data_IF_529512512753
#
_entry.id   IF_529512512753
#
_cell.length_a   1.000
_cell.length_b   1.000
_cell.length_c   1.000
_cell.angle_alpha   90.00
_cell.angle_beta   90.00
_cell.angle_gamma   90.00
#
_symmetry.space_group_name_H-M   'P 1'
#
loop_
_entity.id
_entity.type
_entity.pdbx_description
1 polymer ?
#
# COMPACT_ATOMS: atom_id res chain seq x y z
N UNK A 1 -9.84 10.96 -22.74
CA UNK A 1 -8.73 11.79 -22.42
C UNK A 1 -7.53 11.07 -21.89
N UNK A 2 -6.40 11.26 -21.88
CA UNK A 2 -5.34 10.94 -21.40
C UNK A 2 -5.06 10.76 -19.59
N UNK A 3 -4.60 9.73 -19.03
CA UNK A 3 -5.10 9.89 -17.74
C UNK A 3 -3.84 10.77 -16.95
N UNK A 4 -4.23 11.87 -16.00
CA UNK A 4 -3.41 13.20 -15.74
C UNK A 4 -3.54 12.62 -13.83
N UNK A 5 -3.42 11.08 -13.53
CA UNK A 5 -4.06 11.44 -11.89
C UNK A 5 -2.42 11.13 -11.42
N UNK A 6 -2.45 11.02 -9.74
CA UNK A 6 -1.38 10.33 -9.34
C UNK A 6 -0.70 9.37 -9.90
N UNK A 7 0.72 9.37 -9.62
CA UNK A 7 1.53 7.94 -10.14
C UNK A 7 2.32 7.66 -9.07
N UNK A 8 2.90 6.39 -8.73
CA UNK A 8 4.00 5.93 -8.36
C UNK A 8 5.62 6.37 -8.51
N UNK A 9 6.05 7.07 -7.18
CA UNK A 9 7.37 7.30 -7.17
C UNK A 9 8.16 6.40 -6.97
N UNK A 10 7.85 5.42 -6.06
CA UNK A 10 8.65 4.24 -5.90
C UNK A 10 8.68 3.96 -4.60
N UNK A 11 9.90 2.88 -3.37
CA UNK A 11 9.24 2.47 -2.41
C UNK A 11 10.47 1.59 -1.96
N UNK A 12 11.18 1.86 -0.89
CA UNK A 12 12.39 1.05 -0.60
C UNK A 12 12.48 -0.37 -0.69
N UNK A 13 13.75 -0.96 -0.23
CA UNK A 13 12.85 -2.74 0.15
C UNK A 13 12.18 -2.63 1.20
N UNK A 14 11.33 -3.80 1.44
CA UNK A 14 10.52 -4.59 2.46
C UNK A 14 11.18 -5.06 3.82
N UNK A 15 10.63 -4.05 5.03
CA UNK A 15 11.65 -4.12 6.16
C UNK A 15 10.67 -5.07 6.93
N UNK A 16 11.56 -6.29 7.58
CA UNK A 16 11.51 -7.52 8.58
C UNK A 16 11.59 -7.71 9.63
N UNK A 17 10.66 -7.51 10.45
CA UNK A 17 11.23 -8.61 11.94
C UNK A 17 10.42 -8.69 12.98
N UNK A 18 11.15 -8.83 14.08
CA UNK A 18 10.65 -9.22 15.35
C UNK A 18 10.34 -8.67 16.48
N UNK A 19 11.19 -7.35 16.38
CA UNK A 19 11.03 -6.50 17.60
C UNK A 19 10.86 -4.88 16.81
N UNK A 20 11.11 -3.96 17.81
CA UNK A 20 11.03 -2.51 17.21
C UNK A 20 12.17 -2.55 15.77
N UNK A 21 11.61 -2.27 14.64
CA UNK A 21 12.31 -2.13 13.46
C UNK A 21 11.88 -0.25 12.78
N UNK A 22 13.77 -0.10 12.37
CA UNK A 22 12.85 1.30 11.12
C UNK A 22 12.57 0.81 10.02
N UNK A 23 11.46 1.08 9.27
CA UNK A 23 11.21 1.09 7.74
C UNK A 23 12.22 2.05 7.11
N UNK A 24 12.84 1.73 5.90
CA UNK A 24 13.31 2.86 5.34
C UNK A 24 11.92 3.72 4.61
N UNK A 25 12.66 5.00 4.08
CA UNK A 25 11.91 5.97 3.41
C UNK A 25 12.18 5.90 2.29
N UNK A 26 11.66 6.19 1.21
CA UNK A 26 11.57 6.87 -0.17
C UNK A 26 12.97 7.50 -0.48
N UNK A 27 13.64 7.37 -0.90
CA UNK A 27 15.03 8.44 -1.61
C UNK A 27 14.28 9.99 -1.98
N UNK A 28 15.24 10.84 -1.96
CA UNK A 28 14.87 12.20 -3.08
C UNK A 28 13.04 12.77 -3.11
N UNK A 29 12.81 12.42 -2.02
CA UNK A 29 11.43 12.93 -1.43
C UNK A 29 11.56 14.72 -2.09
N UNK A 30 10.04 15.41 -2.87
CA UNK A 30 9.54 16.19 -3.37
C UNK A 30 8.59 16.82 -2.38
N UNK A 31 8.42 18.12 -1.75
CA UNK A 31 7.57 18.80 -0.79
C UNK A 31 5.91 18.10 -1.58
N UNK A 32 5.11 17.99 -1.30
CA UNK A 32 3.59 17.37 -1.22
C UNK A 32 3.47 16.06 -1.79
N UNK A 33 4.46 15.29 -2.26
CA UNK A 33 4.19 14.04 -2.60
C UNK A 33 3.72 13.31 -0.83
N UNK A 34 2.67 12.14 -1.47
CA UNK A 34 2.22 11.06 -0.32
C UNK A 34 3.08 10.20 -0.14
N UNK A 35 3.27 10.10 0.78
CA UNK A 35 3.36 8.67 1.85
C UNK A 35 2.56 8.06 2.18
N UNK A 36 2.55 6.53 2.18
CA UNK A 36 2.07 5.72 2.56
C UNK A 36 3.05 4.30 3.06
N UNK A 37 2.43 4.43 4.77
CA UNK A 37 3.02 2.91 5.33
C UNK A 37 2.27 2.19 4.99
N UNK A 38 2.56 1.01 4.63
CA UNK A 38 1.71 -0.43 4.57
C UNK A 38 2.45 -1.67 5.67
N UNK A 39 1.78 -1.75 6.54
CA UNK A 39 2.41 -2.67 7.72
C UNK A 39 1.74 -4.15 8.24
N UNK A 40 2.22 -4.46 7.80
CA UNK A 40 1.56 -6.31 8.39
C UNK A 40 1.90 -6.84 9.32
N UNK A 41 1.33 -7.62 10.59
CA UNK A 41 1.28 -8.17 11.59
C UNK A 41 0.53 -9.47 11.47
N UNK A 42 0.62 -10.49 12.67
CA UNK A 42 -0.34 -11.67 13.11
C UNK A 42 -1.61 -10.93 13.92
N UNK A 43 -2.41 -10.03 13.38
CA UNK A 43 -3.50 -9.25 13.84
C UNK A 43 -3.10 -8.61 14.94
N UNK A 44 -2.02 -7.91 15.67
CA UNK A 44 -1.56 -7.34 16.30
C UNK A 44 -1.43 -5.94 16.17
N UNK A 45 -1.95 -5.15 17.03
CA UNK A 45 -2.10 -3.70 16.85
C UNK A 45 -1.04 -3.23 16.63
N UNK A 46 -0.99 -2.10 15.78
CA UNK A 46 0.24 -0.84 15.08
C UNK A 46 -0.22 0.67 15.95
N UNK A 47 0.84 1.11 16.79
CA UNK A 47 0.39 2.52 17.34
C UNK A 47 0.62 3.19 16.32
N UNK A 48 -0.36 4.48 16.12
CA UNK A 48 0.23 5.07 15.19
C UNK A 48 1.63 6.14 15.22
N UNK A 49 2.41 5.56 14.03
CA UNK A 49 4.30 6.59 14.09
C UNK A 49 3.66 7.68 14.43
N UNK A 50 5.06 8.36 14.66
CA UNK A 50 4.83 10.15 15.61
C UNK A 50 4.84 10.85 13.82
N UNK A 51 4.17 11.52 13.93
CA UNK A 51 4.14 12.55 12.47
C UNK A 51 3.59 12.20 11.24
N UNK A 52 2.66 10.47 11.47
CA UNK A 52 1.59 9.93 10.40
C UNK A 52 0.31 9.62 10.93
N UNK A 53 -0.71 9.91 9.95
CA UNK A 53 -2.21 9.78 10.26
C UNK A 53 -2.53 8.45 10.07
N UNK A 54 -3.71 7.88 10.70
CA UNK A 54 -4.16 6.54 10.22
C UNK A 54 -4.61 6.57 9.07
N UNK A 55 -4.46 5.61 8.17
CA UNK A 55 -5.66 5.63 7.11
C UNK A 55 -6.65 4.66 7.32
N UNK A 56 -7.63 5.16 7.43
CA UNK A 56 -9.00 4.45 8.10
C UNK A 56 -9.01 3.62 9.00
N UNK A 57 -9.65 2.43 9.20
CA UNK A 57 -9.41 2.00 10.56
C UNK A 57 -8.69 0.10 9.89
N UNK A 58 -7.79 0.28 10.41
CA UNK A 58 -6.91 -1.12 10.42
C UNK A 58 -7.57 -2.33 10.53
N UNK A 59 -7.49 -3.09 9.31
CA UNK A 59 -8.35 -4.12 9.73
C UNK A 59 -7.60 -5.66 9.54
N UNK A 60 -8.41 -6.95 10.35
CA UNK A 60 -7.37 -7.56 10.59
C UNK A 60 -8.30 -9.32 10.88
N UNK A 61 -8.13 -10.30 10.75
CA UNK A 61 -8.61 -11.60 11.22
C UNK A 61 -7.54 -12.53 11.70
N UNK A 62 -8.62 -13.48 12.54
CA UNK A 62 -7.75 -14.88 13.55
C UNK A 62 -7.11 -13.85 14.95
N UNK A 63 -6.97 -14.89 15.71
CA UNK A 63 -6.61 -13.95 17.08
C UNK A 63 -5.05 -13.15 16.77
N UNK A 64 -4.92 -12.30 17.52
CA UNK A 64 -3.27 -11.71 17.44
C UNK A 64 -2.63 -12.38 17.89
N UNK A 65 -1.12 -12.43 17.53
CA UNK A 65 -0.32 -13.83 17.53
C UNK A 65 -0.18 -14.73 16.84
N UNK A 66 -1.31 -15.34 16.51
CA UNK A 66 -1.82 -16.86 15.73
C UNK A 66 -1.30 -16.73 15.03
N UNK A 67 -0.97 -18.38 13.68
CA UNK A 67 -0.24 -18.33 12.98
C UNK A 67 -1.28 -18.64 11.53
N UNK A 68 -2.53 -18.10 11.84
CA UNK A 68 -3.68 -17.69 11.14
C UNK A 68 -4.22 -16.45 11.53
N UNK A 69 -3.67 -15.80 11.70
CA UNK A 69 -4.10 -14.44 11.47
C UNK A 69 -3.05 -13.52 10.59
N UNK A 70 -3.85 -12.14 10.41
CA UNK A 70 -2.99 -11.27 9.86
C UNK A 70 -3.83 -9.66 10.01
N UNK A 71 -3.37 -8.78 10.16
CA UNK A 71 -3.43 -7.29 9.85
C UNK A 71 -2.84 -6.40 9.05
N UNK A 72 -3.75 -5.33 8.28
CA UNK A 72 -2.79 -4.62 7.35
C UNK A 72 -3.21 -3.00 8.26
N UNK A 73 -2.14 -2.58 8.64
CA UNK A 73 -2.57 -1.25 9.24
C UNK A 73 -1.40 0.00 8.29
N UNK A 74 -2.53 0.73 8.11
CA UNK A 74 -1.86 1.85 6.88
C UNK A 74 -1.72 3.67 7.57
N UNK A 75 -0.67 4.09 7.38
CA UNK A 75 -0.65 5.28 7.49
C UNK A 75 -0.10 6.30 6.38
N UNK A 76 -0.60 7.41 6.59
CA UNK A 76 -0.18 8.53 5.76
C UNK A 76 0.57 9.95 6.14
N UNK A 77 1.33 10.60 5.56
CA UNK A 77 1.75 11.68 6.21
C UNK A 77 2.22 12.47 4.50
N UNK A 78 2.64 13.57 4.44
CA UNK A 78 2.94 14.58 3.53
C UNK A 78 4.56 14.77 3.70
N UNK A 79 4.98 14.26 2.49
CA UNK A 79 6.69 14.69 2.31
C UNK A 79 6.43 16.48 2.45
N UNK A 80 7.67 16.41 3.45
CA UNK A 80 8.08 17.99 3.06
C UNK A 80 9.03 18.63 2.35
N UNK A 81 9.65 19.63 1.74
CA UNK A 81 10.81 20.21 1.55
C UNK A 81 12.32 19.95 2.00
N UNK A 82 12.74 19.57 1.65
CA UNK A 82 13.72 18.96 2.60
C UNK A 82 13.62 18.34 3.25
N UNK A 83 12.53 16.94 3.00
CA UNK A 83 12.75 15.73 4.34
C UNK A 83 13.83 15.09 4.12
N UNK A 84 14.17 14.75 5.48
CA UNK A 84 15.74 14.50 6.00
C UNK A 84 15.35 12.97 6.70
N UNK A 85 13.95 12.44 6.94
CA UNK A 85 13.55 11.67 7.75
C UNK A 85 14.04 10.09 6.63
N UNK A 86 14.97 9.84 6.96
CA UNK A 86 15.45 8.30 6.65
C UNK A 86 14.37 6.89 6.64
N UNK A 87 14.26 7.01 8.04
CA UNK A 87 13.28 6.02 8.21
C UNK A 87 11.69 6.32 9.16
N UNK A 88 10.98 5.42 9.38
CA UNK A 88 10.03 5.50 10.01
C UNK A 88 10.00 4.69 10.98
N UNK A 89 9.87 5.08 12.22
CA UNK A 89 10.12 4.36 13.49
C UNK A 89 8.84 3.81 13.88
N UNK A 90 8.99 2.45 14.32
CA UNK A 90 7.35 1.59 14.68
C UNK A 90 7.91 1.26 16.65
N UNK A 91 6.40 0.84 17.00
CA UNK A 91 6.69 0.03 18.60
C UNK A 91 6.66 -1.52 18.00
N UNK A 92 7.54 -2.13 18.81
CA UNK A 92 7.05 -3.59 18.72
C UNK A 92 5.60 -3.83 18.97
N UNK A 93 5.12 -4.60 17.48
CA UNK A 93 3.95 -5.35 17.76
C UNK A 93 3.51 -6.52 18.66
N UNK A 94 4.86 -7.42 18.98
CA UNK A 94 4.87 -8.15 20.03
C UNK A 94 5.03 -9.54 19.64
N UNK A 95 5.16 -10.17 18.16
CA UNK A 95 5.59 -10.93 17.43
C UNK A 95 6.31 -10.95 15.49
N UNK A 96 5.70 -10.14 15.03
CA UNK A 96 6.59 -10.13 14.11
C UNK A 96 5.77 -8.27 13.26
N UNK A 97 6.35 -8.16 12.33
CA UNK A 97 5.76 -7.08 11.21
C UNK A 97 6.77 -7.16 10.09
N UNK A 98 5.74 -6.84 8.84
CA UNK A 98 6.51 -6.60 7.55
C UNK A 98 6.05 -5.38 7.08
N UNK A 99 7.11 -4.41 6.35
CA UNK A 99 6.35 -3.34 6.20
C UNK A 99 7.37 -2.54 4.85
N UNK A 100 6.20 -1.62 4.41
CA UNK A 100 7.23 -0.75 3.65
C UNK A 100 6.36 0.55 2.90
N UNK A 101 7.36 1.74 3.00
CA UNK A 101 7.01 3.34 2.73
C UNK A 101 6.74 3.05 1.21
N UNK A 102 5.60 3.75 0.52
CA UNK A 102 5.31 3.93 -1.07
C UNK A 102 5.09 5.48 -0.61
N UNK A 103 6.03 6.48 -1.78
CA UNK A 103 6.07 7.32 -2.11
C UNK A 103 4.88 7.29 -3.95
N UNK A 104 3.94 8.42 -3.37
CA UNK A 104 3.17 8.92 -4.89
C UNK A 104 3.07 9.85 -4.99
N UNK A 105 3.51 10.47 -6.16
CA UNK A 105 3.11 12.06 -6.64
C UNK A 105 1.73 13.00 -5.68
N UNK A 106 1.89 14.26 -5.82
CA UNK A 106 1.12 14.75 -5.26
C UNK A 106 -0.43 14.40 -5.15
N UNK A 107 -0.59 14.01 -4.25
CA UNK A 107 -2.00 13.46 -4.33
C UNK A 107 -3.12 13.59 -2.66
N UNK A 108 -4.10 13.56 -3.08
CA UNK A 108 -4.93 13.49 -1.30
C UNK A 108 -6.06 12.05 -1.55
N UNK A 109 -6.24 11.71 -0.56
CA UNK A 109 -6.81 10.39 -0.21
C UNK A 109 -8.22 10.68 -0.30
N UNK A 110 -8.78 9.85 -1.18
CA UNK A 110 -10.29 10.39 -1.96
C UNK A 110 -11.19 9.22 -0.74
N UNK A 111 -11.41 8.16 -1.60
CA UNK A 111 -11.93 7.07 -0.69
C UNK A 111 -11.38 6.09 -0.48
N UNK A 112 -11.61 5.44 0.43
CA UNK A 112 -11.68 3.87 0.86
C UNK A 112 -12.42 2.61 1.17
N UNK A 113 -12.00 1.60 1.10
CA UNK A 113 -13.07 0.46 1.40
C UNK A 113 -11.86 -0.71 2.47
N UNK A 114 -13.01 -1.71 2.70
CA UNK A 114 -11.77 -3.14 3.63
C UNK A 114 -12.76 -4.15 3.90
N UNK A 115 -11.79 -4.80 3.89
CA UNK A 115 -12.44 -6.19 3.79
C UNK A 115 -11.56 -7.08 4.75
N UNK A 116 -12.22 -8.30 5.17
CA UNK A 116 -11.38 -9.76 5.40
C UNK A 116 -11.58 -10.54 4.47
N UNK A 117 -10.64 -11.53 4.26
CA UNK A 117 -11.07 -13.07 3.76
C UNK A 117 -10.42 -14.48 4.54
N UNK A 118 -10.94 -15.30 4.24
CA UNK A 118 -11.14 -16.81 5.05
C UNK A 118 -9.85 -17.07 3.93
N UNK A 119 -9.31 -18.03 4.70
CA UNK A 119 -8.13 -19.38 4.10
C UNK A 119 -8.32 -19.50 2.78
N UNK A 120 -7.54 -18.97 1.71
CA UNK A 120 -7.87 -19.74 0.36
C UNK A 120 -6.61 -19.08 -0.17
N UNK A 121 -6.34 -19.39 -1.50
CA UNK A 121 -6.05 -19.28 -2.40
C UNK A 121 -6.25 -17.96 -3.50
N UNK A 122 -7.17 -17.98 -3.13
CA UNK A 122 -8.20 -16.72 -3.67
C UNK A 122 -8.61 -15.60 -2.92
N UNK A 123 -8.38 -14.30 -3.23
CA UNK A 123 -8.91 -13.59 -2.79
C UNK A 123 -9.42 -12.14 -3.67
N UNK A 124 -10.33 -11.69 -3.17
CA UNK A 124 -11.07 -10.29 -4.00
C UNK A 124 -11.07 -9.18 -3.13
N UNK A 125 -10.08 -7.99 -3.28
CA UNK A 125 -9.92 -6.78 -2.94
C UNK A 125 -11.50 -6.27 -3.09
N UNK A 126 -11.79 -5.33 -1.90
CA UNK A 126 -13.69 -4.40 -2.42
C UNK A 126 -13.65 -3.33 -3.50
N UNK A 127 -14.43 -3.31 -3.76
CA UNK A 127 -14.56 -1.69 -4.38
C UNK A 127 -14.59 -0.51 -4.01
N UNK A 128 -14.25 0.78 -4.45
CA UNK A 128 -14.64 2.07 -3.48
C UNK A 128 -15.07 2.85 -5.28
N UNK A 129 -16.00 3.96 -5.19
CA UNK A 129 -16.70 4.41 -5.46
C UNK A 129 -15.86 5.94 -5.55
N UNK A 130 -15.25 6.19 -6.82
CA UNK A 130 -14.73 7.69 -7.13
C UNK A 130 -15.62 8.52 -7.15
N UNK A 131 -15.46 9.82 -6.97
CA UNK A 131 -16.39 11.24 -7.32
C UNK A 131 -15.61 12.36 -8.26
N UNK A 132 -14.70 11.80 -8.52
CA UNK A 132 -13.87 12.41 -9.63
C UNK A 132 -12.90 11.70 -10.60
N UNK A 133 -12.53 12.22 -11.55
CA UNK A 133 -12.06 11.15 -12.85
C UNK A 133 -10.57 11.58 -12.17
N UNK A 134 -9.55 10.57 -12.52
CA UNK A 134 -8.46 10.26 -12.75
C UNK A 134 -7.58 9.93 -11.55
N UNK A 135 -8.34 9.24 -11.10
CA UNK A 135 -7.71 8.51 -9.18
C UNK A 135 -7.24 7.12 -9.69
N UNK A 136 -5.52 7.30 -8.73
CA UNK A 136 -5.27 5.93 -8.77
C UNK A 136 -5.77 4.93 -7.53
N UNK A 137 -6.54 3.75 -7.71
CA UNK A 137 -6.79 3.07 -6.95
C UNK A 137 -5.47 1.89 -6.53
N UNK A 138 -5.36 1.74 -5.32
CA UNK A 138 -4.37 1.42 -4.57
C UNK A 138 -5.23 -0.19 -3.98
N UNK A 139 -4.89 -1.62 -4.15
CA UNK A 139 -5.78 -2.36 -4.00
C UNK A 139 -4.36 -2.79 -2.75
N UNK A 140 -3.96 -2.61 -1.26
CA UNK A 140 -3.23 -3.28 -0.43
C UNK A 140 -3.68 -4.66 0.03
N UNK A 141 -2.54 -5.72 -0.03
CA UNK A 141 -3.15 -7.12 0.48
C UNK A 141 -2.52 -7.19 1.43
N UNK A 142 -3.02 -7.87 2.59
CA UNK A 142 -1.78 -8.77 3.73
C UNK A 142 -2.27 -10.39 4.06
N UNK A 143 -1.55 -10.97 4.07
CA UNK A 143 -1.98 -12.63 3.84
C UNK A 143 -0.97 -13.00 4.92
N UNK A 144 -1.65 -14.16 6.08
CA UNK A 144 -1.54 -15.11 6.42
C UNK A 144 -0.10 -15.98 6.31
N UNK A 145 0.48 -16.49 4.97
CA UNK A 145 1.48 -17.55 4.91
C UNK A 145 2.42 -17.30 5.55
N UNK A 146 2.93 -18.18 5.49
CA UNK A 146 4.75 -18.43 6.90
C UNK A 146 5.59 -19.12 5.43
N UNK A 147 6.02 -18.59 4.29
CA UNK A 147 6.65 -19.08 3.62
C UNK A 147 7.94 -18.40 2.79
N UNK A 148 7.60 -16.74 2.96
CA UNK A 148 8.25 -16.11 2.30
C UNK A 148 8.32 -15.56 0.83
N UNK A 149 7.66 -16.26 0.55
CA UNK A 149 7.54 -15.77 -0.89
C UNK A 149 6.69 -14.08 -1.02
N UNK A 150 7.10 -13.47 -2.49
CA UNK A 150 6.51 -12.33 -2.94
C UNK A 150 4.62 -13.03 -3.44
N UNK A 151 4.01 -12.23 -2.49
CA UNK A 151 2.43 -12.29 -3.18
C UNK A 151 2.56 -10.73 -3.21
N UNK A 152 0.95 -11.12 -4.12
CA UNK A 152 0.36 -11.53 -4.80
C UNK A 152 0.92 -11.83 -5.79
N UNK A 153 0.40 -12.95 -6.87
CA UNK A 153 1.12 -13.67 -8.13
C UNK A 153 0.13 -12.89 -9.32
N UNK A 154 -0.96 -12.61 -9.01
CA UNK A 154 -1.83 -12.31 -10.25
C UNK A 154 -3.21 -11.05 -9.76
N UNK A 155 -3.19 -10.53 -10.80
CA UNK A 155 -4.57 -9.64 -10.34
C UNK A 155 -5.35 -9.18 -11.18
N UNK A 156 -6.58 -9.29 -11.77
CA UNK A 156 -7.45 -8.37 -12.38
C UNK A 156 -8.95 -7.85 -11.90
N UNK A 157 -8.98 -6.39 -12.54
CA UNK A 157 -9.67 -5.68 -12.51
C UNK A 157 -10.24 -4.95 -13.76
N UNK A 158 -11.63 -5.03 -14.55
CA UNK A 158 -11.23 -4.80 -15.67
C UNK A 158 -11.72 -2.98 -15.93
N UNK A 159 -11.85 -2.76 -14.47
CA UNK A 159 -12.93 -1.36 -14.66
C UNK A 159 -11.83 -0.32 -14.44
N UNK A 160 -10.23 -1.25 -13.81
CA UNK A 160 -8.92 0.07 -14.09
C UNK A 160 -8.15 -0.30 -15.57
N UNK A 161 -7.53 1.17 -15.86
CA UNK A 161 -6.46 0.85 -16.88
C UNK A 161 -5.16 0.88 -15.84
N UNK A 162 -4.07 0.57 -16.96
CA UNK A 162 -2.66 0.47 -16.57
C UNK A 162 -2.22 -0.15 -15.16
N UNK A 163 -2.99 -1.71 -14.64
CA UNK A 163 -2.70 -2.16 -13.64
C UNK A 163 -1.32 -2.91 -13.96
N UNK A 164 -1.07 -2.96 -12.70
CA UNK A 164 0.48 -3.31 -12.30
C UNK A 164 0.33 -3.64 -10.68
N UNK A 165 1.08 -5.15 -10.44
CA UNK A 165 1.58 -4.82 -9.29
C UNK A 165 2.84 -4.51 -8.80
N UNK A 166 3.40 -3.27 -8.58
CA UNK A 166 4.52 -2.85 -7.83
C UNK A 166 5.03 -3.63 -6.42
N UNK A 167 4.45 -3.70 -5.91
CA UNK A 167 5.05 -4.63 -5.05
C UNK A 167 4.38 -5.98 -4.30
N UNK A 168 5.35 -7.25 -4.28
CA UNK A 168 5.10 -8.47 -3.53
C UNK A 168 5.73 -8.66 -2.35
N UNK A 169 5.86 -8.55 -1.28
CA UNK A 169 6.70 -9.38 -0.05
C UNK A 169 6.53 -10.28 0.91
N UNK A 170 7.44 -11.19 1.26
CA UNK A 170 6.63 -12.18 2.37
C UNK A 170 7.95 -11.68 3.53
N UNK A 171 7.48 -12.49 4.55
CA UNK A 171 8.21 -13.09 5.98
C UNK A 171 8.18 -14.61 6.07
N UNK A 172 9.27 -14.90 6.57
CA UNK A 172 9.27 -16.55 7.25
C UNK A 172 9.57 -15.66 8.91
N UNK A 173 9.48 -14.60 9.32
CA UNK A 173 10.12 -14.40 10.60
C UNK A 173 8.75 -14.21 11.50
N UNK A 174 8.53 -14.48 12.79
CA UNK A 174 7.57 -14.93 13.28
C UNK A 174 6.47 -16.01 13.03
N UNK A 175 5.35 -15.73 13.00
CA UNK A 175 4.11 -16.96 12.27
C UNK A 175 4.39 -16.21 10.71
N UNK A 176 5.06 -15.54 10.16
CA UNK A 176 5.57 -15.41 8.72
C UNK A 176 4.09 -14.45 8.64
N UNK A 177 4.28 -13.58 7.06
CA UNK A 177 2.92 -13.26 6.78
C UNK A 177 3.44 -12.40 5.56
N UNK A 178 2.51 -12.12 4.24
CA UNK A 178 2.77 -11.44 3.22
C UNK A 178 1.94 -10.35 3.31
N UNK A 179 2.77 -9.40 1.72
CA UNK A 179 1.89 -8.13 2.02
C UNK A 179 2.37 -7.70 0.30
N UNK A 180 1.20 -7.28 0.02
CA UNK A 180 0.79 -6.87 -2.32
C UNK A 180 0.61 -5.64 -1.97
N UNK A 181 1.06 -4.94 -2.95
CA UNK A 181 0.02 -3.83 -3.72
C UNK A 181 0.31 -3.76 -4.88
N UNK A 182 -1.31 -3.77 -5.75
CA UNK A 182 -2.05 -3.60 -6.52
C UNK A 182 -2.81 -1.89 -6.75
N UNK A 183 -2.04 -1.94 -7.98
CA UNK A 183 -2.19 0.09 -8.55
C UNK A 183 -3.28 -0.44 -10.07
N UNK A 184 -3.92 0.61 -10.25
CA UNK A 184 -4.84 0.34 -11.73
C UNK A 184 -5.24 1.94 -11.35
N UNK A 185 -5.50 2.63 -12.61
CA UNK A 185 -5.62 4.01 -13.11
C UNK A 185 -7.47 3.65 -13.37
N UNK A 186 -8.07 4.69 -12.57
CA UNK A 186 -9.73 4.99 -12.51
C UNK A 186 -9.61 6.59 -13.36
N UNK A 187 -9.57 6.40 -15.08
CA UNK A 187 -9.90 7.79 -15.80
C UNK A 187 -11.04 8.65 -15.24
N UNK A 188 -12.14 7.65 -15.50
CA UNK A 188 -13.77 7.72 -15.68
C UNK A 188 -14.05 7.83 -13.82
N UNK A 189 -14.70 9.04 -13.10
CA UNK A 189 -15.06 8.97 -11.63
C UNK A 189 -16.38 7.30 -12.07
N UNK A 190 -16.48 7.13 -11.02
CA UNK A 190 -17.42 5.96 -10.32
C UNK A 190 -16.51 4.53 -10.04
N UNK A 191 -17.76 3.23 -9.80
CA UNK A 191 -17.22 2.13 -8.79
C UNK A 191 -15.51 1.94 -9.60
N UNK A 192 -14.26 1.02 -8.70
CA UNK A 192 -13.33 0.76 -9.07
C UNK A 192 -13.72 -0.62 -9.77
N UNK A 193 -14.69 -1.12 -9.26
CA UNK A 193 -14.95 -2.90 -9.29
C UNK A 193 -14.21 -3.28 -7.91
N UNK A 194 -13.95 -4.60 -7.91
CA UNK A 194 -13.26 -5.34 -7.46
C UNK A 194 -12.07 -6.18 -7.86
N UNK A 195 -11.65 -6.04 -7.06
CA UNK A 195 -10.13 -6.96 -7.90
C UNK A 195 -9.68 -8.01 -7.60
N UNK A 196 -10.04 -9.45 -8.07
CA UNK A 196 -9.79 -10.39 -7.67
C UNK A 196 -7.96 -11.03 -8.25
N UNK A 197 -7.97 -11.86 -7.09
CA UNK A 197 -6.17 -12.22 -7.35
C UNK A 197 -5.78 -13.43 -6.67
N UNK A 198 -5.18 -14.21 -7.32
CA UNK A 198 -4.56 -15.10 -6.58
C UNK A 198 -3.19 -15.23 -5.73
N UNK A 199 -2.92 -16.18 -4.54
CA UNK A 199 -1.76 -16.17 -4.09
C UNK A 199 -1.58 -17.72 -3.88
N UNK A 200 -0.11 -18.29 -3.69
CA UNK A 200 0.84 -19.60 -4.29
C UNK A 200 0.02 -20.50 -2.98
N UNK A 201 0.44 -19.95 -1.43
CA UNK A 201 -0.14 -20.42 -0.37
C UNK A 201 -1.12 -20.03 0.37
N UNK A 202 -2.57 -20.95 0.52
CA UNK A 202 -3.68 -20.22 1.58
C UNK A 202 -3.20 -20.10 2.44
N UNK A 203 -3.78 -18.29 2.78
CA UNK A 203 -4.01 -18.07 4.10
C UNK A 203 -5.09 -17.15 4.12
N UNK A 204 -5.53 -16.45 5.55
CA UNK A 204 -6.36 -15.29 5.71
C UNK A 204 -5.98 -13.94 5.10
N UNK A 205 -6.77 -13.33 5.01
CA UNK A 205 -6.39 -11.99 4.09
C UNK A 205 -7.20 -10.50 4.95
N UNK A 206 -6.45 -9.66 4.84
CA UNK A 206 -6.50 -8.32 5.19
C UNK A 206 -6.63 -7.37 4.09
N UNK A 207 -7.81 -6.83 3.33
CA UNK A 207 -7.66 -5.78 2.32
C UNK A 207 -7.91 -4.44 2.95
N UNK A 208 -7.62 -3.21 2.00
CA UNK A 208 -7.49 -2.04 1.64
C UNK A 208 -7.48 -1.47 0.43
N UNK A 209 -8.51 -1.41 -0.03
CA UNK A 209 -8.83 -0.40 -1.48
C UNK A 209 -8.93 1.01 -1.06
N UNK A 210 -7.95 1.32 -1.91
CA UNK A 210 -7.70 3.52 -1.67
C UNK A 210 -8.06 3.75 -2.78
N UNK A 211 -8.66 4.71 -3.41
CA UNK A 211 -8.16 5.67 -4.32
C UNK A 211 -7.37 6.69 -3.77
N UNK A 212 -6.20 7.28 -4.60
CA UNK A 212 -5.61 8.49 -4.52
C UNK A 212 -6.40 9.81 -5.65
N UNK A 213 -6.60 10.98 -5.40
CA UNK A 213 -7.00 11.55 -6.91
C UNK A 213 -6.25 12.67 -6.34
N UNK A 214 -6.11 13.26 -7.80
CA UNK A 214 -5.08 14.66 -7.86
C UNK A 214 -5.07 15.69 -6.73
N UNK A 215 -4.07 16.49 -6.60
CA UNK A 215 -3.79 17.00 -5.31
C UNK A 215 -5.08 18.70 -5.87
N UNK A 216 -5.49 18.93 -4.84
CA UNK A 216 -6.94 19.88 -4.96
C UNK A 216 -6.09 21.50 -5.36
N UNK A 217 -4.78 21.51 -4.89
CA UNK A 217 -3.91 21.96 -4.92
C UNK A 217 -1.97 21.94 -5.17
N UNK A 218 -1.89 21.45 -6.80
CA UNK A 218 -0.80 21.32 -6.94
C UNK A 218 0.92 22.06 -7.16
N UNK A 219 1.57 21.54 -5.90
CA UNK A 219 2.61 22.01 -6.74
C UNK A 219 2.72 22.16 -8.14
N UNK A 220 3.60 22.98 -8.47
CA UNK A 220 3.99 22.86 -10.41
C UNK A 220 5.07 21.54 -10.47
N UNK A 221 4.33 20.61 -11.53
CA UNK A 221 4.64 19.47 -11.90
C UNK A 221 6.44 18.81 -11.94
N UNK A 222 6.99 18.14 -11.34
CA UNK A 222 7.88 17.78 -11.48
C UNK A 222 8.51 17.99 -13.11
N UNK A 223 9.78 18.42 -13.71
CA UNK A 223 9.77 18.51 -14.88
C UNK A 223 10.57 17.16 -15.26
N UNK A 224 9.31 16.15 -15.81
CA UNK A 224 10.32 15.17 -16.96
C UNK A 224 11.19 15.98 -18.23
N UNK A 225 12.44 14.83 -17.49
CA UNK A 225 13.39 15.40 -18.63
C UNK A 225 12.97 14.54 -19.76
N UNK A 226 12.40 15.62 -20.67
CA UNK A 226 12.43 15.37 -22.35
C UNK A 226 13.83 15.42 -23.17
N UNK A 227 14.77 14.21 -23.12
CA UNK A 227 15.80 14.50 -23.33
C UNK A 227 15.67 15.49 -24.50
N UNK A 228 16.80 17.08 -24.08
CA UNK A 228 17.47 17.30 -25.41
C UNK A 228 18.09 16.97 -26.07
N UNK A 229 18.19 16.62 -27.56
CA UNK A 229 18.99 16.34 -28.56
C UNK A 229 19.43 17.86 -28.74
N UNK A 230 20.59 18.11 -28.45
CA UNK A 230 21.89 19.28 -29.17
C UNK A 230 22.09 18.52 -30.24
N UNK A 231 22.10 18.75 -31.34
CA UNK A 231 22.11 18.61 -32.76
C UNK A 231 23.53 18.16 -32.76
#
# INVERSE_FOLDING_TARGET
MAYSGPALIGSPVFNVGVDAIAMSMPANLQGGERLLAFIETANQAVATPAGWTAVGTAIGTGTAGGTAATRLSIFTREAVAGDSNTQLQTTDPGDHWGGRVVAFSASDIHVMATSTGTSSTSGTAPSVTTTVPNCLVLQAVACSPDDGFAYPVFASNANLANQSQPYGDGTTQGNGGTFGLFIGQKEVAGASGTTAYTIQTAGVKAHHTIALMPKSSAPPARPTFQGLIIG
#
